data_IF_940041607831
#
_entry.id   IF_940041607831
#
_cell.length_a   1.000
_cell.length_b   1.000
_cell.length_c   1.000
_cell.angle_alpha   90.00
_cell.angle_beta   90.00
_cell.angle_gamma   90.00
#
_symmetry.space_group_name_H-M   'P 1'
#
loop_
_entity.id
_entity.type
_entity.pdbx_description
1 polymer ?
#
# COMPACT_ATOMS: atom_id res chain seq x y z
N UNK A 1 -0.69 -17.30 -24.61
CA UNK A 1 -1.84 -16.34 -24.93
C UNK A 1 -0.82 -14.58 -23.87
N UNK A 2 -0.54 -14.62 -24.42
CA UNK A 2 0.58 -13.21 -23.70
C UNK A 2 -0.49 -11.92 -22.56
N UNK A 3 -0.18 -11.80 -21.31
CA UNK A 3 -1.35 -11.14 -20.94
C UNK A 3 -0.55 -9.99 -21.86
N UNK A 4 -1.78 -8.85 -22.12
CA UNK A 4 -1.78 -7.56 -22.39
C UNK A 4 -0.96 -6.84 -21.49
N UNK A 5 -0.16 -5.63 -21.52
CA UNK A 5 0.45 -5.10 -20.89
C UNK A 5 -0.68 -4.00 -21.34
N UNK A 6 -1.81 -3.60 -19.81
CA UNK A 6 -2.54 -2.56 -20.04
C UNK A 6 -1.86 -1.62 -19.32
N UNK A 7 -1.83 -0.30 -20.25
CA UNK A 7 -0.93 0.72 -20.04
C UNK A 7 -1.78 1.49 -18.60
N UNK A 8 -0.51 1.37 -17.53
CA UNK A 8 -1.02 1.73 -15.98
C UNK A 8 -0.66 0.47 -15.19
N UNK A 9 -0.01 -0.17 -15.60
CA UNK A 9 0.59 -1.41 -14.22
C UNK A 9 -0.20 -2.17 -13.81
N UNK A 10 -1.76 -2.24 -13.84
CA UNK A 10 -2.62 -2.89 -12.47
C UNK A 10 -2.47 -4.47 -12.29
N UNK A 11 -1.99 -4.42 -11.18
CA UNK A 11 -1.95 -5.58 -10.76
C UNK A 11 -3.82 -5.93 -9.97
N UNK A 12 -4.10 -7.23 -10.70
CA UNK A 12 -5.18 -7.34 -10.12
C UNK A 12 -5.49 -7.70 -9.07
N UNK A 13 -6.89 -7.59 -8.63
CA UNK A 13 -7.27 -7.42 -7.13
C UNK A 13 -6.89 -8.42 -6.21
N UNK A 14 -6.30 -9.34 -5.29
CA UNK A 14 -5.59 -10.36 -4.70
C UNK A 14 -6.62 -10.39 -3.68
N UNK A 15 -7.87 -10.95 -3.42
CA UNK A 15 -8.59 -11.17 -2.53
C UNK A 15 -8.20 -12.27 -1.17
N UNK A 16 -7.52 -12.98 -1.91
CA UNK A 16 -6.95 -14.27 -1.27
C UNK A 16 -6.85 -13.49 0.64
N UNK A 17 -7.33 -14.26 1.56
CA UNK A 17 -7.56 -14.23 2.92
C UNK A 17 -5.96 -13.87 3.51
N UNK A 18 -4.85 -14.31 3.21
CA UNK A 18 -3.44 -13.54 3.44
C UNK A 18 -2.51 -12.77 2.43
N UNK A 19 -3.33 -12.17 1.25
CA UNK A 19 -3.14 -11.42 0.55
C UNK A 19 -2.93 -9.91 0.77
N UNK A 20 -2.32 -9.23 0.20
CA UNK A 20 -2.23 -7.94 0.15
C UNK A 20 -3.06 -6.73 0.71
N UNK A 21 -4.19 -7.26 -0.56
CA UNK A 21 -5.28 -6.48 -0.97
C UNK A 21 -6.40 -6.81 -0.36
N UNK A 22 -6.36 -8.07 0.42
CA UNK A 22 -7.58 -8.51 1.36
C UNK A 22 -7.09 -8.09 2.35
N UNK A 23 -5.76 -8.38 3.47
CA UNK A 23 -5.28 -7.52 4.52
C UNK A 23 -5.37 -6.09 4.76
N UNK A 24 -5.15 -4.82 3.61
CA UNK A 24 -5.82 -3.58 3.22
C UNK A 24 -6.97 -3.21 3.45
N UNK A 25 -7.77 -3.97 2.86
CA UNK A 25 -9.42 -3.91 2.80
C UNK A 25 -9.55 -4.05 3.74
N UNK A 26 -9.54 -5.24 5.11
CA UNK A 26 -9.44 -5.50 6.39
C UNK A 26 -9.15 -4.33 7.06
N UNK A 27 -8.37 -3.74 7.42
CA UNK A 27 -7.71 -2.37 8.13
C UNK A 27 -8.65 -1.23 7.85
N UNK A 28 -8.86 -0.55 6.75
CA UNK A 28 -9.73 0.33 5.92
C UNK A 28 -11.05 -0.12 6.75
N UNK A 29 -11.77 -1.74 6.35
CA UNK A 29 -12.93 -1.48 7.14
C UNK A 29 -14.10 -1.04 6.27
N UNK A 30 -15.38 -0.95 7.09
CA UNK A 30 -16.94 -0.30 6.08
C UNK A 30 -17.28 0.99 6.64
N UNK A 31 -18.11 1.20 5.68
CA UNK A 31 -18.77 2.83 5.80
C UNK A 31 -17.84 4.44 6.21
N UNK A 32 -16.39 4.07 5.72
CA UNK A 32 -15.14 5.22 6.24
C UNK A 32 -15.37 6.12 4.81
N UNK A 33 -14.80 7.44 4.95
CA UNK A 33 -14.51 8.52 4.07
C UNK A 33 -12.81 8.33 3.98
N UNK A 34 -12.67 8.02 3.21
CA UNK A 34 -11.26 6.95 2.73
C UNK A 34 -10.69 8.28 1.42
N UNK A 35 -9.55 8.95 1.72
CA UNK A 35 -8.49 9.39 0.96
C UNK A 35 -7.95 8.25 0.51
N UNK A 36 -7.88 7.76 -1.08
CA UNK A 36 -6.58 6.58 -1.83
C UNK A 36 -5.80 7.27 -2.48
N UNK A 37 -4.86 7.07 -2.43
CA UNK A 37 -3.85 8.37 -2.76
C UNK A 37 -2.98 7.61 -3.52
N UNK A 38 -3.19 7.37 -5.11
CA UNK A 38 -2.15 6.32 -5.65
C UNK A 38 -3.26 5.61 -5.87
N UNK A 39 -4.35 6.20 -6.10
CA UNK A 39 -5.56 4.94 -6.72
C UNK A 39 -5.74 4.29 -7.88
N UNK A 40 -4.53 4.42 -8.91
CA UNK A 40 -4.92 4.25 -10.17
C UNK A 40 -6.41 3.97 -10.95
N UNK A 41 -6.60 3.12 -11.39
CA UNK A 41 -8.26 2.85 -11.86
C UNK A 41 -9.47 2.27 -10.75
N UNK A 42 -8.87 2.58 -9.68
CA UNK A 42 -9.95 2.27 -8.77
C UNK A 42 -10.05 1.05 -8.16
N UNK A 43 -9.08 0.27 -8.22
CA UNK A 43 -9.62 -0.99 -8.45
C UNK A 43 -9.07 -1.58 -6.56
N UNK A 44 -8.90 -0.99 -5.98
CA UNK A 44 -9.18 -0.87 -4.30
C UNK A 44 -10.51 0.01 -3.81
N UNK A 45 -10.65 1.03 -4.44
CA UNK A 45 -11.76 1.87 -4.38
C UNK A 45 -13.46 1.09 -4.50
N UNK A 46 -13.25 0.15 -5.68
CA UNK A 46 -14.50 -0.88 -5.56
C UNK A 46 -15.29 -1.52 -5.04
N UNK A 47 -14.30 -2.25 -3.99
CA UNK A 47 -15.02 -3.28 -2.83
C UNK A 47 -15.07 -2.32 -1.67
N UNK A 48 -14.49 -1.27 -1.57
CA UNK A 48 -14.47 0.03 -0.33
C UNK A 48 -15.55 0.69 -0.50
N UNK A 49 -16.16 0.87 -1.93
CA UNK A 49 -17.40 1.13 -2.06
C UNK A 49 -18.66 0.30 -2.00
N UNK A 50 -18.41 -0.94 -2.09
CA UNK A 50 -19.44 -2.20 -2.11
C UNK A 50 -19.65 -2.20 -0.64
N UNK A 51 -18.52 -1.91 0.52
CA UNK A 51 -18.40 -1.96 1.76
C UNK A 51 -19.16 -0.63 2.33
N UNK A 52 -19.40 0.17 1.76
CA UNK A 52 -20.56 1.37 1.93
C UNK A 52 -18.99 2.78 2.14
N UNK A 53 -18.42 2.48 1.73
CA UNK A 53 -16.80 3.74 1.86
C UNK A 53 -17.39 4.97 1.07
N UNK A 54 -17.32 5.88 1.02
CA UNK A 54 -17.54 7.34 0.37
C UNK A 54 -15.68 7.08 -0.16
N UNK A 55 -15.12 7.31 -1.20
CA UNK A 55 -13.63 7.29 -1.84
C UNK A 55 -13.28 8.34 -2.63
N UNK A 56 -12.63 9.26 -2.13
CA UNK A 56 -11.83 10.46 -3.07
C UNK A 56 -10.62 9.48 -3.36
N UNK A 57 -10.36 9.62 -4.80
CA UNK A 57 -9.27 9.26 -5.34
C UNK A 57 -8.14 10.23 -5.71
N UNK A 58 -6.45 10.09 -5.62
CA UNK A 58 -5.61 11.31 -5.92
C UNK A 58 -4.84 10.49 -7.15
N UNK A 59 -4.54 10.50 -8.55
CA UNK A 59 -3.96 9.46 -9.68
C UNK A 59 -3.29 10.63 -10.28
N UNK A 60 -2.04 10.29 -10.50
CA UNK A 60 -1.21 11.33 -12.13
C UNK A 60 -1.44 10.99 -13.19
N UNK A 61 -1.97 9.55 -13.35
CA UNK A 61 -1.86 8.84 -14.67
C UNK A 61 -3.45 9.49 -14.99
N UNK A 62 -3.40 9.53 -16.30
CA UNK A 62 -5.02 10.17 -16.46
C UNK A 62 -5.97 9.13 -17.02
N UNK A 63 -5.15 8.42 -17.31
CA UNK A 63 -6.23 7.16 -18.10
C UNK A 63 -7.18 6.20 -17.13
N UNK A 64 -5.86 5.85 -16.17
CA UNK A 64 -5.73 5.69 -14.81
C UNK A 64 -6.71 6.32 -13.66
N UNK A 65 -6.90 7.50 -13.93
CA UNK A 65 -7.42 8.75 -13.44
C UNK A 65 -9.17 8.40 -13.60
N UNK A 66 -9.26 8.59 -15.14
CA UNK A 66 -10.72 8.48 -16.02
C UNK A 66 -11.36 6.85 -15.39
N UNK A 67 -10.73 5.80 -15.26
CA UNK A 67 -11.11 4.80 -14.60
C UNK A 67 -11.75 4.68 -13.68
N UNK A 68 -11.08 5.54 -12.64
CA UNK A 68 -10.67 5.62 -11.17
C UNK A 68 -12.51 6.19 -10.53
N UNK A 69 -12.83 7.37 -11.97
CA UNK A 69 -14.48 8.42 -11.99
C UNK A 69 -15.03 7.27 -12.03
N UNK A 70 -15.36 6.35 -12.57
CA UNK A 70 -16.76 5.67 -12.22
C UNK A 70 -16.53 4.42 -10.81
N UNK A 71 -16.03 4.88 -9.97
CA UNK A 71 -16.14 3.91 -9.03
C UNK A 71 -16.00 5.26 -7.66
N UNK A 72 -15.29 5.99 -7.86
CA UNK A 72 -14.90 7.24 -6.76
C UNK A 72 -15.80 8.15 -7.11
N UNK A 73 -15.92 8.69 -5.45
CA UNK A 73 -16.88 10.33 -5.57
C UNK A 73 -16.21 11.08 -5.78
N UNK A 74 -15.36 10.92 -6.21
CA UNK A 74 -14.21 11.56 -6.62
C UNK A 74 -12.75 11.80 -7.34
N UNK A 75 -12.05 12.31 -8.07
CA UNK A 75 -10.51 11.78 -8.08
C UNK A 75 -10.14 13.39 -8.65
N UNK A 76 -8.99 13.64 -7.88
CA UNK A 76 -7.98 14.94 -8.22
C UNK A 76 -7.04 13.85 -9.08
N UNK A 77 -6.39 14.77 -10.50
CA UNK A 77 -5.39 14.57 -11.36
C UNK A 77 -4.26 15.56 -11.04
N UNK A 78 -3.28 14.92 -10.80
CA UNK A 78 -1.84 15.28 -10.36
C UNK A 78 -0.94 14.31 -9.57
N UNK A 79 0.42 14.54 -9.36
CA UNK A 79 1.19 14.22 -8.26
C UNK A 79 1.24 14.80 -7.02
N UNK A 80 0.83 13.90 -6.26
CA UNK A 80 0.16 14.10 -4.79
C UNK A 80 1.27 14.47 -3.91
N UNK A 81 2.60 14.50 -4.10
CA UNK A 81 3.47 15.06 -3.85
C UNK A 81 3.79 16.48 -3.64
N UNK A 82 3.40 16.53 -5.02
CA UNK A 82 2.99 18.58 -5.18
C UNK A 82 1.64 19.16 -5.54
N UNK A 83 0.98 18.89 -5.69
CA UNK A 83 -0.12 19.49 -5.37
C UNK A 83 -0.81 19.65 -4.51
N UNK A 84 -1.94 21.36 -4.69
CA UNK A 84 -2.65 21.26 -3.28
C UNK A 84 -3.50 20.19 -3.10
N UNK A 85 -3.64 20.01 -2.04
CA UNK A 85 -5.05 18.89 -1.58
C UNK A 85 -5.72 19.73 -0.82
N UNK A 86 -6.81 20.19 -1.58
CA UNK A 86 -7.91 21.29 -1.17
C UNK A 86 -9.69 20.73 -0.11
N UNK A 87 -9.26 19.86 0.75
CA UNK A 87 -9.56 19.19 1.72
C UNK A 87 -9.45 19.86 3.19
N UNK A 88 -10.42 19.96 3.57
CA UNK A 88 -10.44 20.85 5.21
C UNK A 88 -9.91 19.39 6.20
N UNK A 89 -8.87 20.03 7.11
CA UNK A 89 -8.64 18.97 8.32
C UNK A 89 -9.60 18.37 9.00
N UNK A 90 -9.38 16.68 9.45
CA UNK A 90 -9.85 16.06 9.91
C UNK A 90 -10.93 15.68 9.25
N UNK A 91 -10.84 15.82 7.66
CA UNK A 91 -12.15 14.99 6.89
C UNK A 91 -12.29 13.64 6.37
N UNK A 92 -11.51 12.86 6.61
CA UNK A 92 -11.09 11.31 6.40
C UNK A 92 -10.59 10.53 7.38
N UNK A 93 -11.46 9.19 7.55
CA UNK A 93 -11.88 8.40 8.74
C UNK A 93 -10.32 7.60 8.26
N UNK A 94 -10.00 7.30 6.76
CA UNK A 94 -8.67 6.93 6.46
C UNK A 94 -7.95 7.49 5.18
N UNK A 95 -6.68 7.27 5.50
CA UNK A 95 -5.64 7.90 4.44
C UNK A 95 -5.21 6.71 4.33
N UNK A 96 -5.33 6.04 2.47
CA UNK A 96 -4.64 4.86 2.26
C UNK A 96 -3.67 5.12 1.43
N UNK A 97 -2.49 4.28 1.20
CA UNK A 97 -1.34 4.55 0.46
C UNK A 97 -0.80 3.25 0.21
N UNK A 98 -1.48 2.35 -0.86
CA UNK A 98 -1.48 1.09 -1.57
C UNK A 98 0.14 1.04 -2.29
N UNK A 99 1.02 0.59 -2.09
CA UNK A 99 2.55 0.65 -3.06
C UNK A 99 2.33 2.09 -3.36
N UNK A 100 2.60 2.94 -2.30
CA UNK A 100 2.72 4.09 -2.85
C UNK A 100 4.08 4.68 -2.02
N UNK A 101 4.53 4.87 -0.78
CA UNK A 101 5.26 5.13 -0.11
C UNK A 101 6.94 4.97 -0.72
N UNK A 102 7.43 4.05 -1.12
CA UNK A 102 8.40 3.55 -1.95
C UNK A 102 8.56 4.45 -2.96
N UNK A 103 7.56 4.82 -4.05
CA UNK A 103 7.77 5.06 -5.21
C UNK A 103 7.68 7.06 -4.73
N UNK A 104 7.45 7.70 -3.38
CA UNK A 104 7.72 8.66 -3.38
C UNK A 104 9.14 9.81 -3.13
N UNK A 105 9.04 11.15 -3.35
CA UNK A 105 10.85 11.14 -3.34
C UNK A 105 10.94 11.71 -1.89
N UNK A 106 9.80 12.34 -0.72
CA UNK A 106 10.28 12.65 0.28
C UNK A 106 9.43 11.67 1.13
N UNK A 107 9.15 10.74 1.42
CA UNK A 107 8.11 9.79 1.79
C UNK A 107 7.87 10.34 3.72
N UNK A 108 8.93 10.56 4.05
CA UNK A 108 8.25 11.36 5.69
C UNK A 108 7.93 12.58 5.69
N UNK A 109 8.22 13.63 4.95
CA UNK A 109 7.13 15.31 4.57
C UNK A 109 5.98 14.79 3.82
N UNK A 110 5.85 13.74 3.02
CA UNK A 110 4.52 13.66 2.29
C UNK A 110 3.69 13.18 3.32
N UNK A 111 4.19 12.32 4.16
CA UNK A 111 3.06 11.55 5.26
C UNK A 111 2.74 12.88 6.55
N UNK A 112 3.49 13.60 6.60
CA UNK A 112 3.65 14.58 7.82
C UNK A 112 1.97 15.22 7.26
N UNK A 113 2.31 15.67 5.74
CA UNK A 113 1.88 17.19 5.38
C UNK A 113 0.25 16.61 5.17
N UNK A 114 -0.15 15.07 4.60
CA UNK A 114 -1.63 14.52 5.17
C UNK A 114 -1.86 14.25 5.72
N UNK A 115 -1.46 13.89 7.29
CA UNK A 115 -1.85 14.02 8.50
C UNK A 115 -2.81 14.24 9.17
N UNK A 116 -2.75 16.20 8.98
CA UNK A 116 -3.71 16.99 9.46
C UNK A 116 -5.27 16.20 9.09
N UNK A 117 -5.28 16.05 7.79
CA UNK A 117 -6.49 15.29 6.96
C UNK A 117 -7.03 14.32 7.10
N UNK A 118 -6.58 13.84 8.68
CA UNK A 118 -7.59 12.26 9.18
C UNK A 118 -8.19 13.03 10.35
N UNK A 119 -9.63 12.45 10.27
CA UNK A 119 -9.82 12.33 12.15
C UNK A 119 -9.21 12.24 13.27
N UNK A 120 -9.36 12.71 14.32
CA UNK A 120 -8.70 12.06 15.61
C UNK A 120 -8.55 10.87 16.24
N UNK A 121 -9.73 10.04 15.53
CA UNK A 121 -9.84 8.96 15.46
C UNK A 121 -9.37 8.12 13.84
N UNK A 122 -9.36 8.64 12.96
CA UNK A 122 -8.61 8.11 11.69
C UNK A 122 -7.23 7.29 11.84
N UNK A 123 -7.09 6.61 10.46
CA UNK A 123 -5.75 5.77 10.25
C UNK A 123 -5.25 6.39 9.28
N UNK A 124 -3.81 6.10 8.90
CA UNK A 124 -3.18 6.00 8.16
C UNK A 124 -3.22 4.09 8.05
N UNK A 125 -3.51 3.90 6.68
CA UNK A 125 -3.44 2.47 6.10
C UNK A 125 -2.59 2.50 4.87
N UNK A 126 -1.48 1.34 4.89
CA UNK A 126 -0.40 1.57 3.94
C UNK A 126 0.02 -0.07 3.41
N UNK A 127 0.58 -0.32 2.20
CA UNK A 127 1.27 -1.18 2.08
C UNK A 127 2.41 -0.71 1.54
N UNK A 128 3.79 -1.75 1.80
CA UNK A 128 5.11 -1.50 1.29
C UNK A 128 6.23 -2.60 0.97
N UNK A 129 6.80 -2.58 -0.01
CA UNK A 129 7.80 -3.89 -0.10
C UNK A 129 8.74 -3.84 0.92
N UNK A 130 8.91 -5.74 1.14
CA UNK A 130 10.27 -5.73 2.47
C UNK A 130 11.42 -5.53 1.25
N UNK A 131 12.23 -4.94 1.61
CA UNK A 131 13.76 -5.27 0.65
C UNK A 131 14.50 -6.32 1.79
N UNK A 132 13.95 -6.45 3.34
CA UNK A 132 15.09 -7.69 3.78
C UNK A 132 14.57 -8.89 3.95
N UNK A 133 13.31 -9.04 2.65
CA UNK A 133 12.95 -10.32 2.49
C UNK A 133 14.38 -11.54 2.33
N UNK A 134 14.00 -12.61 2.46
CA UNK A 134 14.96 -13.72 2.83
C UNK A 134 16.03 -13.63 1.64
N UNK A 135 14.68 -13.54 0.43
CA UNK A 135 15.17 -14.06 -1.25
C UNK A 135 16.17 -13.15 -1.37
N UNK A 136 16.07 -11.60 -1.41
CA UNK A 136 17.13 -10.77 -1.70
C UNK A 136 17.93 -10.45 -0.57
N UNK A 137 18.28 -10.83 0.62
CA UNK A 137 19.45 -11.00 1.22
C UNK A 137 20.24 -12.19 0.69
N UNK A 138 19.89 -13.33 0.23
CA UNK A 138 20.68 -14.53 -0.11
C UNK A 138 21.16 -14.17 -1.66
N UNK A 139 20.88 -13.39 -2.29
CA UNK A 139 20.98 -12.76 -3.35
C UNK A 139 21.99 -11.81 -3.66
N UNK A 140 21.82 -10.82 -2.31
CA UNK A 140 23.45 -10.13 -2.06
C UNK A 140 24.47 -10.89 -1.53
N UNK A 141 23.84 -11.67 -0.78
CA UNK A 141 25.51 -12.67 -0.23
C UNK A 141 25.82 -13.64 -1.48
N UNK A 142 25.64 -13.47 -2.71
CA UNK A 142 26.02 -14.19 -4.06
C UNK A 142 26.39 -12.68 -4.98
N UNK A 143 26.42 -11.46 -4.39
CA UNK A 143 26.70 -10.23 -5.03
C UNK A 143 25.36 -10.40 -6.47
N UNK A 144 24.30 -10.31 -5.59
CA UNK A 144 23.02 -10.26 -6.82
C UNK A 144 22.03 -8.89 -6.53
N UNK A 145 22.34 -8.39 -7.12
CA UNK A 145 21.41 -6.66 -6.99
C UNK A 145 20.48 -7.04 -8.27
N UNK A 146 19.07 -7.14 -9.24
CA UNK A 146 18.69 -7.35 -10.13
C UNK A 146 17.33 -6.54 -9.86
N UNK A 147 17.50 -4.64 -10.32
CA UNK A 147 16.37 -4.21 -10.82
C UNK A 147 15.32 -5.42 -11.70
N UNK A 148 14.10 -4.69 -11.32
CA UNK A 148 13.19 -5.32 -12.30
C UNK A 148 11.81 -4.60 -12.55
N UNK A 149 10.99 -5.13 -13.56
CA UNK A 149 9.94 -4.43 -13.66
C UNK A 149 8.44 -4.48 -12.46
N UNK A 150 8.56 -5.04 -11.76
CA UNK A 150 7.56 -5.33 -10.77
C UNK A 150 8.43 -5.65 -9.29
N UNK A 151 7.69 -6.35 -8.33
CA UNK A 151 7.97 -6.71 -6.98
C UNK A 151 8.79 -5.77 -6.17
N UNK A 152 9.41 -6.58 -5.21
CA UNK A 152 10.24 -5.59 -4.13
C UNK A 152 11.25 -4.81 -4.72
N UNK A 153 12.13 -5.37 -6.07
CA UNK A 153 13.18 -4.67 -6.52
C UNK A 153 12.84 -4.00 -8.02
N UNK A 154 11.65 -3.65 -7.85
CA UNK A 154 11.15 -2.50 -8.65
C UNK A 154 11.65 -1.37 -8.91
N UNK A 155 11.83 -1.01 -10.26
CA UNK A 155 13.46 0.13 -10.41
C UNK A 155 12.70 1.22 -10.45
N UNK A 156 11.53 1.77 -10.31
CA UNK A 156 10.64 2.57 -9.44
C UNK A 156 10.52 2.93 -8.58
N UNK A 157 11.12 1.89 -7.78
CA UNK A 157 10.62 2.14 -6.33
C UNK A 157 12.23 3.26 -5.76
N UNK A 158 12.24 4.50 -5.46
CA UNK A 158 12.68 5.28 -4.71
C UNK A 158 13.64 4.80 -3.22
N UNK A 159 12.51 4.14 -2.65
CA UNK A 159 12.98 4.03 -1.29
C UNK A 159 12.84 2.55 -0.87
N UNK A 160 13.76 1.66 -0.44
CA UNK A 160 13.39 -0.22 0.06
C UNK A 160 13.35 0.18 1.42
N UNK A 161 12.23 -0.31 1.76
CA UNK A 161 12.12 0.15 3.15
C UNK A 161 12.13 -1.42 3.87
N UNK A 162 12.97 -1.78 5.10
CA UNK A 162 12.53 -2.61 5.86
C UNK A 162 11.58 -2.23 7.27
N UNK A 163 11.29 -3.60 8.33
CA UNK A 163 10.50 -3.04 9.13
C UNK A 163 10.74 -1.76 10.04
N UNK A 164 12.03 -2.06 10.28
CA UNK A 164 12.61 -0.87 11.24
C UNK A 164 12.78 0.61 10.68
N UNK A 165 13.26 0.75 9.55
CA UNK A 165 13.32 2.01 8.13
C UNK A 165 11.60 2.18 7.90
N UNK A 166 10.88 1.53 8.34
CA UNK A 166 9.47 1.95 7.97
C UNK A 166 8.58 2.31 9.03
N UNK A 167 8.70 1.94 10.01
CA UNK A 167 8.63 2.33 11.48
C UNK A 167 9.19 3.77 11.99
N UNK A 168 10.41 3.75 11.47
CA UNK A 168 10.95 5.15 11.79
C UNK A 168 10.68 6.18 10.55
N UNK A 169 10.83 5.95 9.41
CA UNK A 169 9.45 6.98 8.92
C UNK A 169 7.93 7.34 9.23
N UNK A 170 7.41 6.42 9.65
CA UNK A 170 6.16 6.68 10.29
C UNK A 170 6.45 7.37 11.56
N UNK A 171 7.11 7.09 12.34
CA UNK A 171 7.26 7.86 13.50
C UNK A 171 7.78 9.57 13.51
N UNK A 172 8.42 9.91 12.54
CA UNK A 172 8.99 10.96 12.02
C UNK A 172 7.63 11.70 11.66
N UNK A 173 7.22 11.26 10.90
CA UNK A 173 6.01 11.74 9.94
C UNK A 173 4.97 11.85 11.04
N UNK A 174 5.23 11.79 12.71
CA UNK A 174 3.74 12.00 13.68
C UNK A 174 2.40 10.51 13.50
N UNK A 175 3.31 9.42 12.89
CA UNK A 175 2.35 8.30 13.27
C UNK A 175 2.83 7.66 14.14
N UNK A 176 2.15 7.14 14.71
CA UNK A 176 2.02 5.65 15.62
C UNK A 176 1.40 4.46 15.13
N UNK A 177 2.13 3.65 14.91
CA UNK A 177 1.89 2.13 14.33
C UNK A 177 0.81 1.30 15.24
N UNK A 178 -0.69 1.27 14.88
CA UNK A 178 -1.39 0.69 15.52
C UNK A 178 -0.98 -1.00 15.41
N UNK A 179 -0.75 -1.16 13.77
CA UNK A 179 -0.96 -3.13 13.66
C UNK A 179 0.12 -3.07 12.41
N UNK A 180 0.59 -4.06 12.96
CA UNK A 180 1.93 -4.06 11.20
C UNK A 180 1.57 -5.87 10.99
N UNK A 181 0.84 -5.94 9.88
CA UNK A 181 0.88 -7.76 9.70
C UNK A 181 1.74 -7.56 8.16
N UNK A 182 1.86 -8.66 7.88
CA UNK A 182 3.07 -8.69 6.24
C UNK A 182 2.09 -9.91 5.75
N UNK A 183 2.22 -9.67 4.26
CA UNK A 183 2.66 -11.31 3.41
C UNK A 183 3.22 -12.02 2.90
N UNK A 184 3.02 -13.07 2.97
CA UNK A 184 4.06 -14.25 3.03
C UNK A 184 3.61 -14.80 1.02
N UNK A 185 4.07 -14.41 0.01
CA UNK A 185 3.77 -15.38 -0.89
C UNK A 185 4.56 -16.36 -1.31
N UNK A 186 3.32 -18.05 -1.26
CA UNK A 186 4.06 -19.18 -1.75
C UNK A 186 3.49 -19.14 -3.19
N UNK A 187 4.93 -19.48 -3.72
CA UNK A 187 5.17 -19.43 -5.17
C UNK A 187 4.54 -21.00 -5.59
N UNK A 188 3.47 -20.66 -6.70
CA UNK A 188 2.33 -22.18 -7.17
C UNK A 188 1.41 -21.90 -6.56
N UNK A 189 0.53 -23.23 -6.77
CA UNK A 189 -0.41 -23.38 -6.31
C UNK A 189 -0.95 -23.62 -4.90
N UNK A 190 -1.45 -22.35 -4.82
CA UNK A 190 -1.52 -22.01 -2.98
C UNK A 190 -2.93 -23.31 -2.54
N UNK A 191 -3.10 -23.99 -1.97
CA UNK A 191 -3.90 -24.28 -1.39
C UNK A 191 -4.43 -23.76 0.19
N UNK A 192 -5.40 -23.06 0.32
CA UNK A 192 -5.28 -22.09 1.19
C UNK A 192 -4.59 -22.58 2.69
N UNK A 193 -4.43 -24.32 3.31
CA UNK A 193 -3.43 -24.82 3.71
C UNK A 193 -2.30 -24.41 4.08
N UNK A 194 -1.28 -24.50 2.41
CA UNK A 194 -0.06 -23.86 2.31
C UNK A 194 0.05 -22.76 2.43
N UNK A 195 -0.64 -21.70 2.38
CA UNK A 195 -0.90 -20.68 2.51
C UNK A 195 -0.57 -19.77 3.84
N UNK A 196 -1.71 -20.65 5.12
CA UNK A 196 -1.84 -20.65 6.03
C UNK A 196 -0.36 -21.04 7.12
N UNK A 197 0.05 -22.14 6.42
CA UNK A 197 1.16 -22.29 6.87
C UNK A 197 2.67 -21.67 6.86
N UNK A 198 2.97 -21.14 5.19
CA UNK A 198 3.88 -20.08 5.39
C UNK A 198 3.45 -18.96 6.06
N UNK A 199 2.28 -18.57 6.04
CA UNK A 199 2.14 -17.34 6.86
C UNK A 199 2.53 -17.55 8.09
N UNK A 200 1.79 -18.57 9.23
CA UNK A 200 2.36 -19.16 10.44
C UNK A 200 3.74 -19.05 10.35
N UNK A 201 4.69 -19.59 10.00
CA UNK A 201 6.13 -19.51 9.62
C UNK A 201 6.53 -17.93 9.83
N UNK A 202 6.03 -17.64 8.58
CA UNK A 202 6.21 -15.57 8.83
C UNK A 202 6.63 -15.20 9.68
N UNK A 203 5.17 -15.25 10.81
CA UNK A 203 5.18 -14.87 12.20
C UNK A 203 6.29 -15.07 13.05
N UNK A 204 7.51 -16.24 12.91
CA UNK A 204 8.53 -16.35 13.36
C UNK A 204 9.73 -15.39 13.31
N UNK A 205 9.75 -14.66 12.20
CA UNK A 205 10.27 -14.09 11.77
C UNK A 205 10.16 -12.99 10.60
N UNK A 206 9.30 -11.87 10.72
CA UNK A 206 8.62 -11.16 9.89
C UNK A 206 9.46 -10.15 9.09
N UNK A 207 10.20 -9.92 9.59
CA UNK A 207 11.32 -9.25 8.86
C UNK A 207 12.32 -9.62 7.67
N UNK A 208 11.99 -11.09 8.11
CA UNK A 208 12.87 -12.12 6.87
C UNK A 208 11.73 -12.69 5.77
N UNK A 209 10.88 -13.04 6.03
CA UNK A 209 10.11 -13.89 5.53
C UNK A 209 8.56 -12.75 4.87
N UNK A 210 8.46 -11.81 5.65
CA UNK A 210 7.46 -10.81 4.79
C UNK A 210 7.99 -10.30 3.38
N UNK A 211 7.23 -10.32 2.61
CA UNK A 211 7.24 -9.87 1.26
C UNK A 211 6.87 -8.45 0.64
N UNK A 212 5.16 -8.04 1.91
CA UNK A 212 5.10 -6.33 2.00
C UNK A 212 4.76 -6.73 2.93
N UNK A 213 4.48 -5.43 3.42
CA UNK A 213 4.18 -5.35 5.15
C UNK A 213 2.36 -4.28 4.90
N UNK A 214 1.95 -4.87 5.78
CA UNK A 214 0.45 -4.18 5.81
C UNK A 214 0.33 -3.29 7.52
N UNK A 215 0.67 -2.05 6.98
CA UNK A 215 0.73 -1.30 8.16
C UNK A 215 -1.11 0.06 8.17
N UNK A 216 -1.27 -0.51 9.61
CA UNK A 216 -2.28 0.83 10.31
C UNK A 216 -1.37 1.65 11.38
N UNK A 217 -1.83 2.57 11.08
CA UNK A 217 -0.80 4.08 12.12
C UNK A 217 -2.08 5.04 12.49
N UNK A 218 -2.18 5.28 13.31
CA UNK A 218 -2.80 6.49 14.16
C UNK A 218 -1.98 7.82 14.02
N UNK A 219 -2.35 9.15 13.85
CA UNK A 219 -1.29 10.59 14.75
C UNK A 219 -1.21 10.22 15.58
N UNK A 220 -0.24 10.18 16.01
CA UNK A 220 0.88 10.41 17.15
C UNK A 220 0.20 11.25 18.41
#
# INVERSE_FOLDING_TARGET
>A
MTAAQTAGGYVPLNERPHGGHAKLLGLVGAGKRVLDIGCSSGYLARPLVQRGCTVVGIEQDLVAAEQAREVCAEVLVGDAEEMELPFEPASFDVLLCGDLVEHLRDPERFLARIQPLLRPDGRLVLTTPNVANWANRLGLLVGRWRYTDRGILDRTHLHLFTRATLVETLERAGYSVVELDYTVPVPGVGTAGVEAAAHAVGRLRPSLFAYQFVVSAAPA
#
